data_IF_565293809810
#
_entry.id   IF_565293809810
#
_cell.length_a   1.000
_cell.length_b   1.000
_cell.length_c   1.000
_cell.angle_alpha   90.00
_cell.angle_beta   90.00
_cell.angle_gamma   90.00
#
_symmetry.space_group_name_H-M   'P 1'
#
loop_
_entity.id
_entity.type
_entity.pdbx_description
1 polymer ?
#
# COMPACT_ATOMS: atom_id res chain seq x y z
N UNK A 1 -69.44 -5.30 26.68
CA UNK A 1 -68.33 -5.19 27.31
C UNK A 1 -67.34 -5.49 26.85
N UNK A 2 -66.97 -7.00 26.33
CA UNK A 2 -65.71 -7.21 25.38
C UNK A 2 -65.26 -7.15 24.04
N UNK A 3 -65.75 -6.22 23.29
CA UNK A 3 -65.13 -6.18 22.12
C UNK A 3 -64.22 -4.49 22.18
N UNK A 4 -64.88 -3.80 23.02
CA UNK A 4 -64.02 -2.58 23.54
C UNK A 4 -63.03 -3.05 24.34
N UNK A 5 -62.95 -3.69 25.20
CA UNK A 5 -61.64 -4.64 25.53
C UNK A 5 -60.60 -5.11 24.87
N UNK A 6 -60.94 -5.79 23.95
CA UNK A 6 -60.72 -6.88 22.80
C UNK A 6 -59.90 -5.99 22.07
N UNK A 7 -60.30 -4.13 21.41
CA UNK A 7 -59.84 -3.49 20.53
C UNK A 7 -58.41 -2.73 21.29
N UNK A 8 -58.94 -2.45 22.35
CA UNK A 8 -58.47 -1.62 23.68
C UNK A 8 -56.91 -3.00 23.63
N UNK A 9 -56.95 -4.19 23.63
CA UNK A 9 -56.07 -4.69 23.96
C UNK A 9 -54.98 -4.91 22.26
N UNK A 10 -55.81 -4.99 21.36
CA UNK A 10 -55.22 -5.77 20.06
C UNK A 10 -54.05 -3.91 19.89
N UNK A 11 -54.71 -2.64 19.26
CA UNK A 11 -54.14 -1.39 19.87
C UNK A 11 -53.04 -1.68 20.61
N UNK A 12 -53.40 -1.61 21.95
CA UNK A 12 -51.81 -1.93 22.62
C UNK A 12 -50.95 -2.79 22.35
N UNK A 13 -51.34 -3.92 21.96
CA UNK A 13 -50.25 -4.86 21.56
C UNK A 13 -49.64 -4.38 20.00
N UNK A 14 -50.01 -4.03 19.15
CA UNK A 14 -49.98 -3.59 18.03
C UNK A 14 -49.01 -2.18 18.02
N UNK A 15 -49.08 -1.05 18.99
CA UNK A 15 -48.17 -0.20 19.44
C UNK A 15 -47.28 -0.46 20.02
N UNK A 16 -46.88 -1.79 20.79
CA UNK A 16 -46.18 -2.13 21.34
C UNK A 16 -44.81 -2.80 21.02
N UNK A 17 -45.63 -4.01 19.53
CA UNK A 17 -44.39 -4.69 18.49
C UNK A 17 -44.25 -3.15 17.54
N UNK A 18 -44.81 -2.69 17.06
CA UNK A 18 -44.13 -1.44 16.49
C UNK A 18 -42.43 -0.80 17.38
N UNK A 19 -42.78 -0.21 18.56
CA UNK A 19 -41.77 0.33 19.36
C UNK A 19 -40.48 -0.62 19.60
N UNK A 20 -40.87 -1.87 20.01
CA UNK A 20 -40.04 -3.06 20.52
C UNK A 20 -38.91 -3.24 19.04
N UNK A 21 -39.76 -3.15 17.94
CA UNK A 21 -38.75 -3.49 16.30
C UNK A 21 -38.44 -2.17 16.24
N UNK A 22 -38.22 -1.21 16.85
CA UNK A 22 -37.38 -0.03 16.21
C UNK A 22 -36.06 -0.06 17.45
N UNK A 23 -36.23 -0.32 19.05
CA UNK A 23 -35.82 -0.57 19.84
C UNK A 23 -34.45 -1.84 19.30
N UNK A 24 -35.11 -2.83 18.95
CA UNK A 24 -33.86 -3.81 18.56
C UNK A 24 -33.64 -3.56 17.25
N UNK A 25 -34.18 -2.99 16.40
CA UNK A 25 -32.92 -2.68 15.34
C UNK A 25 -31.72 -1.58 15.42
N UNK A 26 -32.49 -0.42 16.50
CA UNK A 26 -31.64 0.39 16.92
C UNK A 26 -30.15 -0.13 17.56
N UNK A 27 -30.84 -1.23 18.41
CA UNK A 27 -29.63 -2.18 19.31
C UNK A 27 -28.86 -3.11 18.25
N UNK A 28 -28.83 -3.59 17.08
CA UNK A 28 -28.20 -4.59 16.40
C UNK A 28 -27.69 -2.91 15.42
N UNK A 29 -27.91 -2.16 15.01
CA UNK A 29 -27.33 -1.14 14.29
C UNK A 29 -25.85 -0.79 15.09
N UNK A 30 -26.13 -0.25 16.90
CA UNK A 30 -24.86 -0.37 17.38
C UNK A 30 -24.14 -1.62 17.39
N UNK A 31 -24.45 -2.45 17.80
CA UNK A 31 -23.79 -4.20 17.64
C UNK A 31 -22.48 -4.10 16.34
N UNK A 32 -23.38 -3.82 14.99
CA UNK A 32 -22.85 -4.03 13.82
C UNK A 32 -21.94 -2.61 13.71
N UNK A 33 -22.19 -1.36 14.28
CA UNK A 33 -21.31 -0.24 14.06
C UNK A 33 -19.86 -0.98 15.09
N UNK A 34 -20.19 -1.58 16.33
CA UNK A 34 -19.02 -1.97 17.17
C UNK A 34 -18.05 -3.10 16.36
N UNK A 35 -18.81 -3.99 15.71
CA UNK A 35 -18.39 -4.89 15.35
C UNK A 35 -17.33 -4.28 14.40
N UNK A 36 -17.70 -3.50 13.02
CA UNK A 36 -17.24 -2.94 12.36
C UNK A 36 -16.08 -1.74 12.74
N UNK A 37 -16.11 -1.53 14.30
CA UNK A 37 -15.23 -0.32 14.91
C UNK A 37 -14.01 -1.24 15.47
N UNK A 38 -14.36 -2.25 15.87
CA UNK A 38 -13.64 -3.48 16.32
C UNK A 38 -12.48 -3.91 15.25
N UNK A 39 -12.92 -4.06 13.85
CA UNK A 39 -12.33 -4.81 12.92
C UNK A 39 -11.23 -3.90 12.46
N UNK A 40 -11.84 -2.27 12.25
CA UNK A 40 -10.55 -1.36 11.56
C UNK A 40 -9.87 -1.49 12.86
N UNK A 41 -9.74 -0.98 13.96
CA UNK A 41 -8.88 -1.09 15.10
C UNK A 41 -7.66 -2.17 14.71
N UNK A 42 -8.24 -3.71 14.65
CA UNK A 42 -7.51 -4.54 14.71
C UNK A 42 -6.60 -4.40 13.77
N UNK A 43 -7.29 -4.24 12.37
CA UNK A 43 -6.43 -4.20 11.27
C UNK A 43 -5.04 -2.80 10.95
N UNK A 44 -5.93 -1.59 11.98
CA UNK A 44 -4.90 -0.91 11.89
C UNK A 44 -3.50 -0.76 12.72
N UNK A 45 -3.60 -2.00 13.52
CA UNK A 45 -3.05 -1.92 14.85
C UNK A 45 -1.94 -3.05 13.61
N UNK A 46 -2.52 -4.33 13.31
CA UNK A 46 -1.61 -5.53 12.75
C UNK A 46 -0.92 -4.18 11.18
N UNK A 47 -1.29 -3.53 10.78
CA UNK A 47 -0.84 -3.16 9.52
C UNK A 47 0.20 -2.14 10.02
N UNK A 48 -0.62 -1.06 11.06
CA UNK A 48 1.01 -0.27 11.51
C UNK A 48 1.87 -0.64 12.64
N UNK A 49 2.15 -2.14 13.07
CA UNK A 49 3.19 -2.80 13.36
C UNK A 49 4.16 -3.38 12.05
N UNK A 50 3.09 -3.76 11.48
CA UNK A 50 3.66 -4.43 9.93
C UNK A 50 4.87 -3.12 9.26
N UNK A 51 4.41 -2.39 9.09
CA UNK A 51 4.75 -0.81 8.92
C UNK A 51 5.90 -0.41 9.32
N UNK A 52 5.97 -0.40 10.77
CA UNK A 52 7.16 0.06 11.49
C UNK A 52 8.84 -1.09 11.42
N UNK A 53 8.30 -2.23 11.81
CA UNK A 53 9.07 -3.21 11.02
C UNK A 53 9.70 -2.93 10.07
N UNK A 54 8.23 -3.32 8.90
CA UNK A 54 9.63 -2.87 7.71
C UNK A 54 10.41 -1.60 7.19
N UNK A 55 10.00 -0.77 8.20
CA UNK A 55 10.80 0.48 7.92
C UNK A 55 11.98 0.50 8.66
N UNK A 56 12.10 -0.89 9.92
CA UNK A 56 13.49 -0.86 10.40
C UNK A 56 14.04 -1.74 10.02
N UNK A 57 13.84 -2.82 9.09
CA UNK A 57 14.72 -3.63 8.31
C UNK A 57 14.92 -2.99 7.18
N UNK A 58 14.24 -1.95 6.07
CA UNK A 58 15.13 -1.32 4.89
C UNK A 58 15.62 -0.30 5.19
N UNK A 59 15.54 0.41 6.61
CA UNK A 59 16.62 1.65 6.97
C UNK A 59 17.79 1.19 7.63
N UNK A 60 17.55 -0.09 8.50
CA UNK A 60 18.46 -0.52 9.16
C UNK A 60 19.70 0.72 9.75
N UNK A 61 20.61 0.34 9.87
CA UNK A 61 21.65 1.74 10.20
C UNK A 61 20.80 2.98 10.22
N UNK A 62 20.73 3.10 8.81
CA UNK A 62 20.24 4.60 8.70
C UNK A 62 19.42 5.45 9.36
N UNK A 63 18.48 4.35 10.32
CA UNK A 63 17.44 4.63 11.03
C UNK A 63 17.73 4.98 12.77
N UNK A 64 18.10 6.27 13.31
CA UNK A 64 18.88 6.88 14.31
C UNK A 64 17.42 8.15 15.27
N UNK A 65 16.25 7.65 14.82
CA UNK A 65 15.38 8.38 15.03
C UNK A 65 13.76 7.29 14.78
N UNK A 66 13.10 7.60 16.08
CA UNK A 66 11.67 6.41 15.98
C UNK A 66 11.09 7.22 14.62
N UNK A 67 10.99 6.58 13.43
CA UNK A 67 10.53 6.85 12.25
C UNK A 67 9.32 5.60 11.55
N UNK A 68 8.36 6.68 11.17
CA UNK A 68 7.53 5.02 10.44
C UNK A 68 7.74 5.27 9.18
N UNK A 69 8.05 5.30 7.69
CA UNK A 69 7.63 5.37 6.50
C UNK A 69 6.14 5.86 6.31
N UNK A 70 6.24 6.90 5.46
CA UNK A 70 4.90 7.33 4.87
C UNK A 70 3.40 7.53 6.36
N UNK A 71 3.72 7.62 7.23
CA UNK A 71 2.68 7.91 8.41
C UNK A 71 3.02 9.17 8.71
N UNK A 72 2.16 9.93 8.07
CA UNK A 72 1.90 11.70 7.98
C UNK A 72 0.85 11.72 7.55
N UNK A 73 0.19 13.44 8.13
CA UNK A 73 -1.08 13.85 7.91
C UNK A 73 -1.53 13.49 6.07
N UNK A 74 -0.96 13.04 5.19
CA UNK A 74 -1.16 13.39 4.01
C UNK A 74 -1.25 11.61 3.41
N UNK A 75 -1.12 10.76 4.65
CA UNK A 75 -0.96 9.40 4.15
C UNK A 75 -2.25 8.70 4.26
N UNK A 76 -3.02 7.87 3.44
CA UNK A 76 -4.02 6.49 3.82
C UNK A 76 -4.00 5.94 5.30
N UNK A 77 -3.22 5.64 5.61
CA UNK A 77 -3.13 5.19 6.85
C UNK A 77 -3.54 6.26 8.03
N UNK A 78 -3.47 7.54 7.82
CA UNK A 78 -3.44 8.62 9.12
C UNK A 78 -5.05 9.04 9.06
N UNK A 79 -5.62 8.95 7.51
CA UNK A 79 -7.41 9.09 7.15
C UNK A 79 -7.75 7.64 7.89
N UNK A 80 -6.97 6.54 7.98
CA UNK A 80 -8.12 5.40 8.17
C UNK A 80 -8.13 5.45 10.15
N UNK A 81 -6.59 5.83 10.77
CA UNK A 81 -6.89 5.92 12.38
C UNK A 81 -8.00 7.16 12.64
N UNK A 82 -8.06 8.46 12.03
CA UNK A 82 -8.66 9.34 12.04
C UNK A 82 -10.64 8.49 12.02
N UNK A 83 -10.96 7.87 11.19
CA UNK A 83 -11.88 7.22 10.81
C UNK A 83 -12.40 6.25 11.98
N UNK A 84 -11.24 5.65 11.90
CA UNK A 84 -11.35 4.50 13.24
C UNK A 84 -11.99 5.28 14.81
N UNK A 85 -10.66 6.59 14.79
CA UNK A 85 -11.23 7.29 16.41
C UNK A 85 -12.73 7.81 16.14
N UNK A 86 -13.07 8.43 15.13
CA UNK A 86 -14.46 9.18 15.17
C UNK A 86 -15.45 8.23 14.70
N UNK A 87 -15.77 6.90 14.39
CA UNK A 87 -16.24 6.15 14.79
C UNK A 87 -17.00 5.70 15.90
N UNK A 88 -15.88 5.18 16.83
CA UNK A 88 -15.78 4.77 18.06
C UNK A 88 -16.27 5.89 19.03
N UNK A 89 -15.55 7.57 18.62
CA UNK A 89 -16.41 8.50 19.99
C UNK A 89 -17.52 8.99 19.27
N UNK A 90 -18.15 8.63 17.86
CA UNK A 90 -19.82 8.76 17.42
C UNK A 90 -20.29 7.87 18.02
N UNK A 91 -20.09 6.81 18.62
CA UNK A 91 -20.79 5.42 19.09
C UNK A 91 -20.56 5.74 20.94
N UNK A 92 -19.47 6.50 21.44
CA UNK A 92 -19.51 6.72 23.12
C UNK A 92 -20.34 7.96 23.24
N UNK A 93 -20.75 8.84 22.14
CA UNK A 93 -21.70 10.29 22.20
C UNK A 93 -23.01 9.72 22.08
N UNK A 94 -23.34 9.31 21.85
CA UNK A 94 -24.80 8.47 20.93
C UNK A 94 -25.28 7.09 22.03
N UNK A 95 -24.69 6.40 22.26
CA UNK A 95 -25.17 5.53 22.98
C UNK A 95 -25.46 6.05 24.81
N UNK A 96 -24.90 7.09 25.35
CA UNK A 96 -25.85 7.57 26.20
C UNK A 96 -27.05 8.76 25.78
N UNK A 97 -26.95 9.33 24.27
CA UNK A 97 -28.29 9.50 24.29
C UNK A 97 -29.73 8.74 24.27
N UNK A 98 -29.28 7.46 23.68
CA UNK A 98 -30.01 6.28 23.41
C UNK A 98 -30.71 5.80 24.74
N UNK A 99 -29.57 5.65 25.31
CA UNK A 99 -29.94 5.29 26.73
C UNK A 99 -30.79 5.81 27.58
N UNK A 100 -30.39 7.60 27.98
CA UNK A 100 -31.26 8.12 28.20
C UNK A 100 -32.52 8.14 27.86
N UNK A 101 -33.12 8.31 26.53
CA UNK A 101 -34.44 7.91 25.83
C UNK A 101 -35.04 6.82 26.67
N UNK A 102 -34.63 5.71 26.03
CA UNK A 102 -34.52 4.32 26.93
C UNK A 102 -34.90 4.15 28.46
N UNK A 103 -34.63 5.28 28.87
CA UNK A 103 -35.11 5.06 30.22
C UNK A 103 -35.93 6.11 30.64
N UNK A 104 -36.09 6.90 30.19
CA UNK A 104 -36.89 8.17 30.36
C UNK A 104 -38.13 7.96 29.73
N UNK A 105 -38.27 6.83 28.75
CA UNK A 105 -39.57 5.97 28.28
C UNK A 105 -40.79 5.53 29.10
N UNK A 106 -41.63 6.02 29.51
CA UNK A 106 -42.36 6.00 30.29
C UNK A 106 -43.10 4.27 30.07
N UNK A 107 -43.05 4.00 29.26
CA UNK A 107 -43.42 2.15 29.09
C UNK A 107 -42.54 1.38 29.47
N UNK A 108 -40.83 1.67 29.81
CA UNK A 108 -40.15 0.59 30.72
C UNK A 108 -40.08 0.95 31.68
N UNK A 109 -40.91 0.15 32.54
CA UNK A 109 -41.66 0.08 33.58
C UNK A 109 -40.49 -0.80 34.83
N UNK A 110 -39.40 -1.24 33.83
CA UNK A 110 -37.85 -1.87 34.74
C UNK A 110 -37.21 -1.50 34.62
N UNK A 111 -37.52 0.18 34.28
CA UNK A 111 -35.83 0.95 33.89
C UNK A 111 -34.77 0.50 33.42
N UNK A 112 -33.57 0.56 34.55
CA UNK A 112 -32.03 0.07 34.46
C UNK A 112 -32.25 -1.75 33.82
N UNK A 113 -33.11 -2.08 34.47
CA UNK A 113 -33.31 -3.67 33.95
C UNK A 113 -33.86 -3.98 33.07
N UNK A 114 -33.73 -3.29 31.89
CA UNK A 114 -34.49 -3.31 30.60
C UNK A 114 -33.24 -3.87 29.78
N UNK A 115 -33.59 -5.22 29.29
CA UNK A 115 -32.29 -5.40 28.67
C UNK A 115 -31.38 -5.14 27.38
N UNK A 116 -32.81 -3.47 27.18
CA UNK A 116 -32.06 -2.68 25.51
C UNK A 116 -31.29 -1.72 26.55
N UNK A 117 -31.59 -1.64 27.57
CA UNK A 117 -30.62 -0.34 28.44
C UNK A 117 -29.54 -1.25 28.61
N UNK A 118 -29.20 -2.18 29.40
CA UNK A 118 -28.06 -3.20 29.83
C UNK A 118 -27.42 -3.01 28.38
N UNK A 119 -28.02 -3.44 27.22
CA UNK A 119 -27.20 -3.72 26.01
C UNK A 119 -26.39 -2.72 25.60
N UNK A 120 -27.64 -1.33 25.61
CA UNK A 120 -26.84 0.22 25.60
C UNK A 120 -25.71 0.07 26.46
N UNK A 121 -25.46 -0.07 27.75
CA UNK A 121 -24.31 0.17 28.43
C UNK A 121 -23.53 -0.55 28.24
N UNK A 122 -23.55 -1.93 27.59
CA UNK A 122 -22.60 -2.76 27.62
C UNK A 122 -21.84 -2.68 26.72
N UNK A 123 -22.57 -2.05 25.07
CA UNK A 123 -21.73 -1.73 24.23
C UNK A 123 -20.73 -0.28 24.48
N UNK A 124 -21.45 0.58 25.55
CA UNK A 124 -21.08 2.08 25.56
C UNK A 124 -19.62 1.52 26.16
N UNK A 125 -19.38 0.71 27.73
CA UNK A 125 -18.12 0.64 28.22
C UNK A 125 -17.58 -0.43 27.41
N UNK A 126 -17.82 -1.51 26.60
CA UNK A 126 -16.94 -1.76 25.47
C UNK A 126 -16.53 -0.97 24.21
N UNK A 127 -17.22 0.33 23.93
CA UNK A 127 -16.15 1.48 22.97
C UNK A 127 -15.59 2.36 23.78
N UNK A 128 -15.46 2.44 25.11
CA UNK A 128 -14.60 2.92 25.89
C UNK A 128 -13.16 2.35 26.13
N UNK A 129 -13.60 0.95 26.61
CA UNK A 129 -12.12 -0.37 26.67
C UNK A 129 -11.77 0.18 25.64
N UNK A 130 -12.75 -0.31 24.59
CA UNK A 130 -11.03 -0.47 23.25
C UNK A 130 -11.00 1.23 22.68
N UNK A 131 -11.32 2.26 22.73
CA UNK A 131 -10.62 3.18 22.32
C UNK A 131 -9.21 3.31 23.32
N UNK A 132 -9.32 2.82 24.87
CA UNK A 132 -8.38 2.87 25.53
C UNK A 132 -7.63 1.85 25.01
N UNK A 133 -7.98 0.99 24.45
CA UNK A 133 -7.27 -0.52 24.67
C UNK A 133 -6.60 0.00 23.12
N UNK A 134 -6.75 0.68 21.84
CA UNK A 134 -6.44 1.09 21.06
C UNK A 134 -5.68 2.01 21.35
N UNK A 135 -5.27 3.28 21.84
CA UNK A 135 -4.66 4.10 22.04
C UNK A 135 -3.22 3.60 23.35
N UNK A 136 -3.62 2.59 24.24
CA UNK A 136 -2.32 1.41 24.83
C UNK A 136 -1.67 0.77 23.71
N UNK A 137 -2.43 -0.17 22.97
CA UNK A 137 -1.91 -0.84 22.02
C UNK A 137 -0.55 -0.38 20.95
N UNK A 138 -1.38 0.99 20.36
CA UNK A 138 -0.70 1.99 19.33
C UNK A 138 0.58 2.33 20.26
N UNK A 139 0.67 3.06 21.38
CA UNK A 139 1.51 3.16 22.54
C UNK A 139 2.81 2.06 22.64
N UNK A 140 2.22 1.31 22.67
CA UNK A 140 2.92 -0.05 23.64
C UNK A 140 3.74 -0.68 22.05
N UNK A 141 3.39 -0.50 20.95
CA UNK A 141 3.43 -1.21 19.48
C UNK A 141 4.82 0.13 19.23
N UNK A 142 4.86 1.08 19.51
CA UNK A 142 6.04 2.48 19.20
C UNK A 142 6.84 2.23 20.26
N UNK A 143 6.54 2.57 21.83
CA UNK A 143 7.54 2.47 22.55
C UNK A 143 8.26 0.73 22.95
N UNK A 144 7.86 -0.33 22.30
CA UNK A 144 8.38 -1.39 22.05
C UNK A 144 9.70 -1.73 21.10
N UNK A 145 8.71 -1.83 19.49
CA UNK A 145 9.45 -1.48 18.39
C UNK A 145 10.99 -0.41 18.56
N UNK A 146 10.49 0.96 19.49
CA UNK A 146 11.49 1.66 19.29
C UNK A 146 12.01 1.66 20.56
N UNK A 147 12.77 0.77 21.45
CA UNK A 147 12.72 0.56 22.46
C UNK A 147 14.57 0.84 22.60
N UNK A 148 14.86 0.11 21.38
CA UNK A 148 16.56 0.50 20.98
C UNK A 148 17.05 1.43 21.23
N UNK A 149 18.87 1.37 22.00
CA UNK A 149 19.54 2.88 22.50
C UNK A 149 19.68 3.57 21.29
N UNK A 150 20.07 2.90 20.03
CA UNK A 150 19.96 3.67 18.95
C UNK A 150 18.82 4.52 18.55
N UNK A 151 17.30 4.82 18.83
CA UNK A 151 16.24 5.45 18.99
C UNK A 151 15.90 6.53 19.69
N UNK A 152 16.86 6.27 20.99
CA UNK A 152 16.20 7.25 22.32
C UNK A 152 17.78 8.57 22.06
N UNK A 153 18.29 9.22 20.97
CA UNK A 153 18.70 10.13 20.86
C UNK A 153 17.73 11.64 21.10
N UNK A 154 19.05 12.54 21.73
CA UNK A 154 17.83 14.09 21.49
C UNK A 154 18.99 14.42 20.15
N UNK A 155 18.09 15.60 20.08
CA UNK A 155 18.20 16.09 18.86
C UNK A 155 19.87 16.52 18.14
N UNK A 156 20.62 17.04 19.36
CA UNK A 156 21.85 17.06 19.78
C UNK A 156 22.70 15.59 19.41
N UNK A 157 22.29 14.87 19.73
CA UNK A 157 22.87 13.10 19.92
C UNK A 157 22.66 12.91 18.43
N UNK A 158 21.49 13.69 17.78
CA UNK A 158 21.34 12.49 16.07
C UNK A 158 22.50 12.84 15.73
N UNK A 159 22.81 14.31 15.76
CA UNK A 159 24.09 14.66 15.03
C UNK A 159 25.25 14.31 15.38
N UNK A 160 25.36 13.61 16.33
CA UNK A 160 26.83 12.99 16.87
C UNK A 160 26.42 11.95 15.93
N UNK A 161 25.71 11.06 16.13
CA UNK A 161 25.11 9.69 15.43
C UNK A 161 25.62 9.70 14.04
N UNK A 162 24.78 10.55 13.09
CA UNK A 162 25.27 11.16 12.08
C UNK A 162 26.74 11.00 11.41
N UNK A 163 26.87 11.70 12.58
CA UNK A 163 28.66 12.14 12.54
C UNK A 163 29.10 10.58 12.28
N UNK A 164 29.21 9.67 13.52
CA UNK A 164 29.36 8.16 14.18
C UNK A 164 29.49 7.58 12.16
N UNK A 165 27.68 7.45 12.07
CA UNK A 165 27.53 6.66 10.87
C UNK A 165 28.49 7.26 9.25
N UNK A 166 28.28 8.74 9.19
CA UNK A 166 29.65 9.63 8.41
C UNK A 166 30.82 8.28 8.27
N UNK A 167 31.69 8.26 9.21
CA UNK A 167 32.61 7.49 9.29
C UNK A 167 32.80 6.27 9.08
N UNK A 168 31.80 5.30 9.46
CA UNK A 168 31.94 4.04 8.55
C UNK A 168 31.23 3.75 7.56
N UNK A 169 30.67 4.92 6.88
CA UNK A 169 30.33 5.09 5.28
C UNK A 169 31.94 5.01 3.73
N UNK A 170 32.61 5.19 4.92
CA UNK A 170 34.49 4.93 4.04
C UNK A 170 33.71 6.12 2.39
N UNK A 171 33.13 6.86 2.32
CA UNK A 171 32.77 7.70 0.96
C UNK A 171 33.30 8.82 0.65
N UNK A 172 33.85 8.83 -0.46
CA UNK A 172 34.79 10.12 -0.79
C UNK A 172 33.32 11.61 -0.66
N UNK A 173 33.62 12.15 0.08
CA UNK A 173 32.98 13.18 0.45
C UNK A 173 33.07 14.83 -0.31
N UNK A 174 34.21 14.84 -0.76
CA UNK A 174 35.01 15.78 -1.62
C UNK A 174 34.47 16.77 -3.29
N UNK A 175 33.90 15.68 -3.56
CA UNK A 175 33.24 15.65 -5.07
C UNK A 175 31.52 15.51 -4.87
N UNK A 176 30.89 16.42 -4.27
CA UNK A 176 29.57 16.26 -3.76
C UNK A 176 28.60 16.94 -5.30
N UNK A 177 27.74 15.94 -5.93
CA UNK A 177 26.95 17.10 -6.91
C UNK A 177 26.03 18.05 -5.90
N UNK A 178 26.38 19.32 -6.90
CA UNK A 178 25.31 20.53 -6.08
C UNK A 178 23.72 20.67 -7.05
N UNK A 179 24.13 20.26 -8.30
CA UNK A 179 22.38 19.65 -8.42
C UNK A 179 22.78 18.09 -9.29
N UNK A 180 21.10 17.72 -9.73
CA UNK A 180 20.92 16.61 -10.52
C UNK A 180 19.44 18.00 -11.30
N UNK A 181 19.55 17.53 -12.68
CA UNK A 181 18.87 17.96 -13.16
C UNK A 181 18.34 16.78 -13.99
N UNK A 182 16.83 16.21 -14.67
CA UNK A 182 16.71 15.55 -15.74
C UNK A 182 15.46 16.26 -16.81
N UNK A 183 15.89 15.38 -17.83
CA UNK A 183 15.15 15.87 -19.25
C UNK A 183 13.46 15.00 -19.21
N UNK A 184 12.82 16.00 -18.42
CA UNK A 184 11.35 15.63 -18.03
C UNK A 184 10.17 15.40 -19.25
N UNK A 185 10.86 15.73 -20.19
CA UNK A 185 10.09 15.91 -21.68
C UNK A 185 10.61 14.28 -22.22
N UNK A 186 11.50 13.89 -22.46
CA UNK A 186 12.27 12.76 -22.64
C UNK A 186 11.97 11.94 -21.88
N UNK A 187 12.29 11.86 -20.38
CA UNK A 187 11.37 11.10 -19.63
C UNK A 187 9.97 10.41 -19.41
N UNK A 188 9.37 11.45 -19.84
CA UNK A 188 7.73 11.15 -19.49
C UNK A 188 7.15 10.46 -20.63
N UNK A 189 7.66 10.17 -22.36
CA UNK A 189 7.99 9.55 -23.08
C UNK A 189 7.92 8.11 -23.19
N UNK A 190 8.57 7.53 -22.01
CA UNK A 190 9.25 5.86 -22.03
C UNK A 190 8.29 5.67 -20.28
N UNK A 191 8.38 6.61 -19.03
CA UNK A 191 7.67 6.60 -18.21
C UNK A 191 7.30 8.00 -17.15
N UNK A 192 5.72 8.22 -17.42
CA UNK A 192 5.38 9.09 -17.15
C UNK A 192 5.05 9.44 -15.46
N UNK A 193 4.97 7.63 -15.08
CA UNK A 193 4.30 8.06 -13.93
C UNK A 193 5.69 7.90 -12.64
N UNK A 194 7.04 6.85 -13.04
CA UNK A 194 8.34 6.99 -12.92
C UNK A 194 8.57 8.08 -13.11
N UNK A 195 8.51 9.12 -14.02
CA UNK A 195 9.36 10.55 -14.31
C UNK A 195 8.34 11.44 -12.64
N UNK A 196 7.19 11.05 -12.64
CA UNK A 196 7.01 11.80 -11.70
C UNK A 196 7.52 11.91 -10.62
N UNK A 197 7.84 10.82 -10.16
CA UNK A 197 8.52 10.48 -8.82
C UNK A 197 9.87 10.78 -9.08
N UNK A 198 10.90 10.42 -9.73
CA UNK A 198 12.04 10.71 -9.59
C UNK A 198 12.56 12.36 -9.82
N UNK A 199 11.26 13.33 -10.78
CA UNK A 199 11.56 15.12 -10.41
C UNK A 199 11.19 15.12 -9.08
N UNK A 200 10.42 14.13 -8.29
CA UNK A 200 10.19 14.72 -6.52
C UNK A 200 11.71 14.53 -6.20
N UNK A 201 11.87 13.31 -6.19
CA UNK A 201 13.23 13.17 -5.90
C UNK A 201 14.35 14.03 -5.94
N UNK A 202 14.51 14.01 -7.30
CA UNK A 202 15.55 15.52 -7.90
C UNK A 202 15.81 16.79 -7.24
N UNK A 203 14.06 17.43 -7.25
CA UNK A 203 13.36 18.27 -6.80
C UNK A 203 13.93 18.34 -5.09
N UNK A 204 13.77 17.13 -3.69
CA UNK A 204 14.38 17.57 -2.61
C UNK A 204 16.17 17.06 -3.14
N UNK A 205 16.96 16.54 -3.45
CA UNK A 205 17.87 16.46 -3.16
C UNK A 205 18.14 17.97 -3.44
N UNK A 206 18.11 18.63 -4.73
CA UNK A 206 18.50 20.24 -4.84
C UNK A 206 18.63 20.57 -3.49
N UNK A 207 17.17 20.86 -3.18
CA UNK A 207 16.57 21.54 -1.79
C UNK A 207 17.29 21.51 -0.34
N UNK A 208 17.92 19.70 -0.54
CA UNK A 208 17.83 18.83 0.77
C UNK A 208 18.97 19.93 1.76
N UNK A 209 19.98 20.70 1.40
CA UNK A 209 20.66 21.40 2.28
C UNK A 209 19.62 22.75 2.52
N UNK A 210 18.94 23.10 1.97
CA UNK A 210 18.10 24.56 2.18
C UNK A 210 17.03 24.10 3.62
N UNK A 211 17.01 22.98 4.04
CA UNK A 211 16.27 22.91 4.77
C UNK A 211 16.26 22.75 6.62
N UNK A 212 15.85 22.53 7.52
CA UNK A 212 16.18 22.47 8.70
C UNK A 212 16.15 20.89 8.93
N UNK A 213 18.01 20.80 10.27
CA UNK A 213 18.36 18.94 10.00
C UNK A 213 17.34 18.12 10.10
N UNK A 214 16.63 18.28 11.11
CA UNK A 214 15.33 17.51 11.44
C UNK A 214 14.62 16.96 9.96
N UNK A 215 14.18 17.96 9.32
CA UNK A 215 13.97 17.71 7.94
C UNK A 215 14.24 17.40 6.22
N UNK A 216 15.50 17.59 6.70
CA UNK A 216 16.62 17.45 5.66
C UNK A 216 16.70 15.63 6.27
N UNK A 217 16.84 14.81 6.97
CA UNK A 217 16.89 13.78 7.78
C UNK A 217 15.69 12.87 7.55
N UNK A 218 14.05 13.28 7.97
CA UNK A 218 13.04 12.40 6.99
C UNK A 218 13.14 12.51 6.03
N UNK A 219 13.55 13.51 4.95
CA UNK A 219 13.40 13.31 3.81
C UNK A 219 14.32 12.58 3.16
N UNK A 220 15.90 12.80 3.83
CA UNK A 220 16.93 11.64 3.38
C UNK A 220 16.06 10.08 3.86
N UNK A 221 15.87 10.13 4.76
CA UNK A 221 15.07 8.47 5.20
C UNK A 221 14.07 8.09 4.64
N UNK A 222 12.97 8.77 4.19
CA UNK A 222 12.23 9.06 3.01
C UNK A 222 13.03 8.05 1.10
N UNK A 223 13.34 8.61 0.94
CA UNK A 223 13.96 8.27 -0.08
C UNK A 223 15.20 7.05 0.34
N UNK A 224 15.75 6.96 1.06
CA UNK A 224 16.93 5.91 0.96
C UNK A 224 15.59 4.95 1.07
N UNK A 225 14.57 4.83 1.95
CA UNK A 225 13.32 3.62 2.17
C UNK A 225 13.14 3.44 0.88
N UNK A 226 12.93 4.68 0.02
CA UNK A 226 11.71 3.96 -0.81
C UNK A 226 12.85 3.42 -2.59
N UNK A 227 13.72 3.50 -1.93
CA UNK A 227 14.91 3.19 -3.32
C UNK A 227 15.23 1.48 -2.71
N UNK A 228 15.75 1.40 -1.54
CA UNK A 228 15.76 0.17 -1.13
C UNK A 228 14.76 -0.71 -0.86
N UNK A 229 13.37 -0.16 -1.05
CA UNK A 229 12.03 -1.11 -1.00
C UNK A 229 12.14 -1.10 -2.39
N UNK A 230 12.13 -0.63 -3.54
CA UNK A 230 12.30 -0.64 -4.80
C UNK A 230 13.03 -1.73 -5.22
N UNK A 231 14.71 -1.43 -4.68
CA UNK A 231 15.61 -2.35 -4.77
C UNK A 231 15.17 -4.21 -4.66
N UNK A 232 14.89 -4.13 -3.23
CA UNK A 232 14.56 -5.61 -2.66
C UNK A 232 12.99 -6.13 -3.97
N UNK A 233 11.99 -4.86 -3.58
CA UNK A 233 10.91 -6.02 -4.17
C UNK A 233 11.09 -6.18 -5.54
N UNK A 234 11.68 -5.65 -6.88
CA UNK A 234 12.43 -5.54 -7.76
C UNK A 234 12.99 -6.66 -7.89
N UNK A 235 13.89 -7.23 -7.38
CA UNK A 235 14.34 -8.40 -6.57
C UNK A 235 13.57 -9.43 -6.69
N UNK A 236 12.78 -9.67 -5.88
CA UNK A 236 11.47 -10.14 -5.36
C UNK A 236 10.81 -11.01 -6.96
N UNK A 237 10.54 -9.42 -7.47
CA UNK A 237 9.73 -10.00 -8.96
C UNK A 237 10.58 -10.74 -9.86
N UNK A 238 11.63 -9.94 -10.02
CA UNK A 238 12.84 -10.63 -11.04
C UNK A 238 13.22 -12.47 -10.67
N UNK A 239 13.34 -12.57 -9.43
CA UNK A 239 13.63 -14.19 -9.05
C UNK A 239 11.91 -15.12 -8.92
N UNK A 240 11.05 -14.38 -8.62
CA UNK A 240 9.88 -15.34 -9.11
C UNK A 240 9.33 -15.65 -10.97
N UNK A 241 9.57 -14.65 -11.35
CA UNK A 241 10.26 -14.30 -13.28
C UNK A 241 10.78 -15.57 -13.46
N UNK A 242 11.90 -15.50 -12.84
CA UNK A 242 12.71 -16.55 -13.37
C UNK A 242 12.22 -17.92 -12.70
N UNK A 243 11.81 -18.19 -11.77
CA UNK A 243 11.05 -18.96 -11.55
C UNK A 243 9.87 -19.94 -11.94
N UNK A 244 8.99 -18.95 -12.43
CA UNK A 244 8.12 -19.16 -13.34
C UNK A 244 8.43 -19.53 -14.77
N UNK A 245 9.19 -19.05 -15.12
CA UNK A 245 10.02 -19.04 -16.74
C UNK A 245 10.47 -20.53 -16.79
N UNK A 246 11.37 -20.96 -15.60
CA UNK A 246 11.63 -22.15 -15.68
C UNK A 246 10.73 -23.39 -15.68
N UNK A 247 9.83 -23.26 -14.86
CA UNK A 247 8.33 -24.11 -14.86
C UNK A 247 7.94 -24.57 -16.32
N UNK A 248 7.84 -22.88 -17.24
CA UNK A 248 7.04 -23.39 -18.14
C UNK A 248 7.68 -23.89 -19.18
N UNK A 249 9.38 -23.93 -19.46
CA UNK A 249 10.37 -24.49 -19.82
C UNK A 249 10.17 -26.23 -19.84
N UNK A 250 9.83 -26.22 -17.82
CA UNK A 250 9.95 -27.95 -17.97
C UNK A 250 8.78 -28.40 -18.44
N UNK A 251 7.44 -27.78 -18.16
CA UNK A 251 6.15 -27.65 -18.78
C UNK A 251 6.13 -28.05 -20.20
N UNK A 252 6.61 -27.38 -21.05
CA UNK A 252 6.61 -27.84 -22.58
C UNK A 252 7.53 -28.71 -22.97
N UNK A 253 8.90 -28.79 -22.57
CA UNK A 253 9.54 -30.13 -22.90
C UNK A 253 8.90 -31.81 -22.18
N UNK A 254 8.35 -31.66 -21.35
CA UNK A 254 7.22 -32.39 -20.92
C UNK A 254 6.13 -32.79 -22.07
N UNK A 255 5.42 -31.27 -22.40
CA UNK A 255 4.59 -31.92 -24.04
C UNK A 255 5.14 -32.13 -24.71
N UNK A 256 6.39 -31.96 -25.22
CA UNK A 256 7.06 -32.32 -26.33
C UNK A 256 7.68 -33.54 -26.35
N UNK A 257 7.31 -34.07 -25.36
CA UNK A 257 8.33 -35.60 -25.45
C UNK A 257 6.65 -36.41 -25.08
N UNK A 258 5.54 -35.85 -24.56
CA UNK A 258 4.38 -36.58 -24.82
C UNK A 258 3.98 -36.67 -26.14
N UNK A 259 4.17 -35.34 -26.93
CA UNK A 259 3.58 -35.22 -28.04
C UNK A 259 4.37 -36.36 -29.43
N UNK A 260 5.95 -36.09 -29.11
CA UNK A 260 6.49 -37.13 -29.93
C UNK A 260 6.45 -38.76 -29.27
N UNK A 261 5.69 -39.14 -27.95
CA UNK A 261 5.37 -40.58 -28.17
C UNK A 261 4.54 -41.05 -28.48
N UNK A 262 3.37 -39.76 -28.69
CA UNK A 262 2.74 -39.75 -29.13
C UNK A 262 2.51 -39.81 -30.83
N UNK A 263 3.50 -39.02 -31.53
CA UNK A 263 3.88 -39.51 -33.16
C UNK A 263 4.32 -40.24 -32.95
N UNK A 264 5.51 -41.16 -31.97
CA UNK A 264 5.57 -42.48 -32.93
C UNK A 264 4.82 -43.30 -32.79
N UNK A 265 3.19 -43.12 -32.30
CA UNK A 265 2.37 -44.44 -32.26
C UNK A 265 1.30 -44.12 -33.25
N UNK A 266 1.64 -43.43 -34.08
CA UNK A 266 0.44 -42.55 -35.35
C UNK A 266 0.72 -43.05 -36.43
N UNK A 267 0.07 -43.56 -37.53
CA UNK A 267 0.13 -44.02 -38.99
C UNK A 267 -0.01 -42.94 -39.67
N UNK A 268 0.84 -43.08 -40.91
CA UNK A 268 1.61 -42.03 -41.92
C UNK A 268 0.38 -41.50 -41.94
N UNK A 269 -0.68 -41.53 -42.11
CA UNK A 269 -1.79 -40.41 -42.41
C UNK A 269 -2.53 -39.82 -41.39
N UNK A 270 -2.48 -40.73 -40.18
CA UNK A 270 -2.70 -39.18 -39.41
C UNK A 270 -1.87 -38.31 -38.59
N UNK A 271 -0.29 -38.70 -39.19
CA UNK A 271 0.43 -37.23 -39.60
C UNK A 271 0.49 -36.67 -40.20
N UNK A 272 -0.11 -36.52 -41.44
CA UNK A 272 -0.77 -35.61 -42.35
C UNK A 272 -1.86 -34.78 -42.09
N UNK A 273 -2.66 -35.48 -41.45
CA UNK A 273 -4.02 -35.41 -41.36
C UNK A 273 -3.74 -34.14 -40.10
N UNK A 274 -2.82 -34.27 -39.41
CA UNK A 274 -2.54 -33.57 -38.07
C UNK A 274 -1.45 -32.66 -38.38
N UNK A 275 -0.72 -32.67 -39.34
CA UNK A 275 0.32 -31.48 -39.44
C UNK A 275 -0.61 -30.64 -40.68
N UNK A 276 -1.15 -31.05 -41.11
CA UNK A 276 -2.39 -30.00 -42.22
C UNK A 276 -3.62 -29.46 -41.35
N UNK A 277 -4.31 -29.57 -40.36
CA UNK A 277 -4.72 -29.17 -38.73
C UNK A 277 -3.59 -28.01 -38.46
N UNK A 278 -1.99 -28.40 -38.16
CA UNK A 278 -1.60 -27.41 -37.26
C UNK A 278 -1.19 -26.19 -38.44
N UNK A 279 -0.84 -26.19 -39.28
CA UNK A 279 -0.66 -25.41 -40.53
C UNK A 279 -2.20 -25.05 -40.98
N UNK A 280 -2.98 -24.85 -41.08
CA UNK A 280 -4.06 -24.65 -41.04
C UNK A 280 -5.00 -23.27 -40.17
N UNK A 281 -4.37 -23.91 -38.41
CA UNK A 281 -4.60 -23.11 -37.53
C UNK A 281 -3.48 -21.79 -37.81
N UNK A 282 -2.38 -21.93 -38.21
CA UNK A 282 -0.91 -21.48 -37.84
C UNK A 282 -1.71 -20.04 -39.04
N UNK A 283 -2.31 -20.60 -40.22
CA UNK A 283 -2.62 -19.51 -41.11
C UNK A 283 -3.26 -18.81 -40.84
N UNK A 284 -4.94 -19.53 -40.17
CA UNK A 284 -5.54 -18.44 -39.36
C UNK A 284 -5.21 -17.96 -38.51
N UNK A 285 -4.11 -18.09 -37.60
CA UNK A 285 -3.42 -17.22 -36.40
C UNK A 285 -2.90 -15.83 -37.21
N UNK A 286 -1.92 -16.33 -38.19
CA UNK A 286 -1.64 -15.22 -39.22
C UNK A 286 -2.20 -14.08 -39.81
N UNK A 287 -3.60 -14.75 -40.12
CA UNK A 287 -4.55 -14.25 -40.86
C UNK A 287 -4.79 -12.54 -40.03
N UNK A 288 -5.66 -13.60 -39.14
CA UNK A 288 -6.38 -13.01 -37.76
C UNK A 288 -4.54 -11.59 -37.02
N UNK A 289 -3.94 -12.06 -37.24
CA UNK A 289 -2.60 -11.14 -36.60
C UNK A 289 -2.53 -10.17 -37.57
N UNK A 290 -2.24 -10.35 -38.73
CA UNK A 290 -2.10 -9.35 -39.57
C UNK A 290 -3.06 -8.40 -40.18
N UNK A 291 -4.79 -8.58 -39.56
CA UNK A 291 -5.43 -8.44 -39.93
C UNK A 291 -5.77 -7.23 -38.92
N UNK A 292 -5.00 -7.43 -37.46
CA UNK A 292 -4.90 -6.32 -35.91
C UNK A 292 -3.59 -5.54 -36.59
N UNK A 293 -2.87 -5.89 -37.16
CA UNK A 293 -1.92 -4.87 -37.73
C UNK A 293 -2.15 -4.17 -38.65
N UNK A 294 -3.33 -4.13 -39.49
CA UNK A 294 -3.51 -3.60 -40.33
C UNK A 294 -4.41 -2.22 -40.18
N UNK A 295 -5.17 -2.80 -38.85
CA UNK A 295 -6.65 -1.67 -38.26
C UNK A 295 -6.29 -1.18 -37.05
N UNK A 296 -5.24 -0.92 -36.56
CA UNK A 296 -4.57 0.13 -35.52
C UNK A 296 -3.67 0.45 -35.74
N UNK A 297 -3.96 1.81 -35.62
CA UNK A 297 -2.50 2.58 -35.90
C UNK A 297 -1.61 2.33 -34.78
N UNK A 298 -0.41 2.51 -34.96
CA UNK A 298 1.04 2.60 -33.69
C UNK A 298 0.63 2.79 -32.71
N UNK A 299 0.24 4.02 -32.54
CA UNK A 299 -0.34 5.15 -31.34
C UNK A 299 -1.06 4.51 -30.74
N UNK A 300 -2.42 3.57 -31.21
CA UNK A 300 -3.35 3.35 -30.64
C UNK A 300 -3.23 1.60 -29.86
N UNK A 301 -1.89 0.98 -30.49
CA UNK A 301 -1.60 -0.43 -30.38
C UNK A 301 -0.65 0.39 -28.82
N UNK A 302 0.21 1.12 -29.08
CA UNK A 302 1.01 1.38 -27.57
C UNK A 302 -0.09 1.94 -26.83
N UNK A 303 -1.29 2.88 -27.09
CA UNK A 303 -1.66 3.18 -26.34
C UNK A 303 -2.48 1.87 -25.54
N UNK A 304 -2.78 1.20 -26.18
CA UNK A 304 -4.12 -0.17 -25.59
C UNK A 304 -2.86 -1.32 -24.91
N UNK A 305 -1.65 -1.22 -25.36
CA UNK A 305 -0.27 -2.22 -24.59
C UNK A 305 0.20 -1.43 -23.40
N UNK A 306 0.19 0.01 -23.46
CA UNK A 306 0.28 0.82 -22.35
C UNK A 306 -1.12 0.57 -21.07
N UNK A 307 -2.14 0.64 -21.42
CA UNK A 307 -3.71 0.37 -20.52
C UNK A 307 -3.71 -1.09 -20.40
N UNK A 308 -3.03 -2.09 -21.28
CA UNK A 308 -3.16 -3.47 -20.63
C UNK A 308 -2.31 -3.45 -19.67
N UNK A 309 -0.65 -2.90 -19.64
CA UNK A 309 0.10 -3.08 -18.84
C UNK A 309 -0.42 -2.37 -17.07
N UNK A 310 -0.95 -1.53 -17.32
CA UNK A 310 -1.82 -0.46 -16.58
C UNK A 310 -2.91 -1.53 -15.50
N UNK A 311 -3.49 -2.15 -15.93
CA UNK A 311 -4.91 -3.27 -16.03
C UNK A 311 -3.98 -4.70 -15.51
N UNK A 312 -3.04 -5.33 -15.71
CA UNK A 312 -2.84 -6.15 -15.61
C UNK A 312 -1.86 -6.23 -14.36
N UNK A 313 -1.06 -5.16 -14.75
CA UNK A 313 -0.09 -5.21 -13.04
C UNK A 313 -0.52 -5.16 -11.96
N UNK A 314 -1.51 -3.95 -11.66
CA UNK A 314 -2.91 -4.26 -10.78
C UNK A 314 -3.49 -5.22 -10.21
N UNK A 315 -3.56 -6.48 -11.02
CA UNK A 315 -4.46 -7.48 -10.46
C UNK A 315 -3.64 -8.93 -10.97
N UNK A 316 -2.21 -8.24 -10.97
CA UNK A 316 -0.82 -9.26 -10.62
C UNK A 316 -0.64 -9.70 -9.54
N UNK A 317 -0.39 -10.99 -8.79
CA UNK A 317 -0.30 -11.37 -7.63
C UNK A 317 1.29 -11.12 -7.12
N UNK A 318 1.65 -11.47 -8.68
CA UNK A 318 3.64 -11.08 -8.32
C UNK A 318 3.87 -9.22 -7.58
N UNK A 319 2.89 -8.45 -8.56
CA UNK A 319 3.03 -6.96 -7.87
C UNK A 319 2.21 -6.39 -6.55
N UNK A 320 1.59 -7.63 -6.00
CA UNK A 320 0.50 -7.34 -5.28
C UNK A 320 1.33 -6.83 -3.68
N UNK A 321 2.96 -6.81 -3.65
CA UNK A 321 3.62 -6.39 -2.94
C UNK A 321 3.45 -5.01 -2.98
N UNK A 322 3.64 -4.09 -4.54
CA UNK A 322 4.04 -2.88 -4.81
C UNK A 322 2.97 -1.99 -4.68
N UNK A 323 1.86 -3.00 -4.83
CA UNK A 323 0.64 -2.02 -4.96
C UNK A 323 0.07 -1.31 -3.70
N UNK A 324 -0.28 -0.03 -3.52
CA UNK A 324 -0.83 0.95 -3.00
C UNK A 324 -1.42 0.51 -1.83
N UNK A 325 -1.35 0.71 -0.48
CA UNK A 325 -2.23 0.02 0.70
C UNK A 325 -2.48 1.31 1.46
N UNK A 326 -3.46 1.51 1.69
CA UNK A 326 -3.78 2.90 2.59
C UNK A 326 -4.07 2.37 4.16
N UNK A 327 -3.63 1.10 4.60
CA UNK A 327 -3.59 0.62 5.70
C UNK A 327 -1.73 0.40 6.27
N UNK A 328 -0.99 0.38 4.83
CA UNK A 328 0.33 -0.07 5.00
C UNK A 328 1.02 1.20 4.62
N UNK A 329 1.88 1.64 5.30
CA UNK A 329 2.03 3.56 4.97
C UNK A 329 3.08 3.47 4.31
N UNK A 330 4.01 2.69 4.04
CA UNK A 330 5.51 2.13 3.17
C UNK A 330 5.26 2.02 1.46
N UNK A 331 3.74 1.36 1.42
CA UNK A 331 3.21 1.13 -0.14
C UNK A 331 2.12 1.88 -0.40
N UNK A 332 2.90 3.39 -1.07
CA UNK A 332 2.77 4.48 -1.42
C UNK A 332 2.37 4.58 -2.45
N UNK A 333 2.13 5.49 -3.04
CA UNK A 333 1.58 5.95 -4.55
C UNK A 333 3.17 5.98 -5.44
N UNK A 334 4.35 6.96 -4.70
CA UNK A 334 5.46 6.94 -5.18
C UNK A 334 6.21 5.49 -5.79
N UNK A 335 5.76 4.77 -4.30
CA UNK A 335 6.57 3.18 -4.48
C UNK A 335 5.81 2.37 -6.04
N UNK A 336 4.67 2.59 -6.19
CA UNK A 336 3.92 1.58 -7.35
C UNK A 336 4.08 2.61 -8.69
N UNK A 337 4.31 3.96 -8.83
CA UNK A 337 4.68 4.84 -9.68
C UNK A 337 5.95 4.07 -10.22
N UNK A 338 7.26 3.63 -9.50
CA UNK A 338 8.35 3.37 -9.79
C UNK A 338 8.07 1.87 -10.63
N UNK A 339 6.65 1.09 -10.44
CA UNK A 339 7.04 -0.23 -11.59
C UNK A 339 6.15 -0.13 -12.39
N UNK A 340 5.83 1.21 -12.40
CA UNK A 340 5.57 1.42 -14.26
C UNK A 340 5.96 0.74 -15.22
N UNK A 341 7.40 1.14 -15.29
CA UNK A 341 8.25 0.61 -16.08
C UNK A 341 9.63 0.84 -15.53
N UNK A 342 10.05 -0.01 -14.63
CA UNK A 342 10.96 -0.69 -14.44
C UNK A 342 12.44 -0.53 -14.93
N UNK A 343 12.20 -0.35 -16.50
CA UNK A 343 13.13 -0.67 -17.47
C UNK A 343 13.05 0.98 -18.04
N UNK A 344 12.53 1.49 -17.81
CA UNK A 344 12.56 2.66 -18.87
C UNK A 344 14.05 3.65 -18.29
N UNK A 345 14.31 4.06 -19.50
CA UNK A 345 15.31 4.91 -19.38
C UNK A 345 15.08 6.17 -18.76
N UNK A 346 16.42 7.18 -18.03
CA UNK A 346 16.40 8.41 -17.37
C UNK A 346 17.31 8.63 -18.13
N UNK A 347 17.10 9.98 -18.76
CA UNK A 347 18.10 10.77 -18.84
C UNK A 347 18.13 12.18 -17.75
N UNK A 348 19.37 12.17 -17.63
CA UNK A 348 19.79 13.32 -16.26
C UNK A 348 21.33 14.21 -16.84
N UNK A 349 21.64 14.98 -16.17
CA UNK A 349 22.58 16.02 -15.92
C UNK A 349 23.16 16.38 -14.25
N UNK A 350 24.65 15.78 -14.63
CA UNK A 350 25.04 16.82 -12.61
C UNK A 350 25.66 18.19 -13.12
N UNK A 351 25.62 18.09 -14.75
CA UNK A 351 26.68 19.80 -14.96
C UNK A 351 26.31 20.55 -15.59
N UNK A 352 24.83 20.96 -14.65
CA UNK A 352 23.60 21.83 -15.70
C UNK A 352 23.40 21.81 -16.97
N UNK A 353 23.78 20.95 -17.68
CA UNK A 353 22.98 20.52 -18.94
C UNK A 353 24.06 20.50 -19.92
N UNK A 354 25.42 20.60 -19.24
CA UNK A 354 26.71 20.28 -20.34
C UNK A 354 26.49 18.87 -21.25
N UNK A 355 26.59 17.72 -20.11
CA UNK A 355 26.24 16.37 -20.29
C UNK A 355 25.29 15.64 -20.04
N UNK A 356 24.68 15.15 -21.46
CA UNK A 356 23.46 14.34 -20.90
C UNK A 356 23.95 12.82 -20.83
N UNK A 357 23.49 12.56 -19.89
CA UNK A 357 24.06 11.10 -19.68
C UNK A 357 22.23 10.15 -19.69
N UNK A 358 22.11 8.81 -19.84
CA UNK A 358 21.62 8.33 -20.15
C UNK A 358 21.51 7.06 -19.25
N UNK A 359 20.52 6.24 -18.34
CA UNK A 359 20.61 4.90 -17.78
C UNK A 359 19.32 4.69 -17.72
N UNK A 360 18.89 3.01 -17.33
CA UNK A 360 17.57 2.85 -17.14
C UNK A 360 17.61 3.30 -15.14
N UNK A 361 16.31 2.94 -15.19
CA UNK A 361 15.64 3.77 -14.10
C UNK A 361 16.37 2.91 -12.63
N UNK A 362 16.80 1.41 -12.92
CA UNK A 362 17.10 1.10 -11.64
C UNK A 362 18.72 1.03 -11.50
N UNK A 363 19.23 1.90 -12.47
CA UNK A 363 20.98 1.96 -12.15
C UNK A 363 20.94 3.39 -12.16
N UNK A 364 19.75 4.19 -12.50
CA UNK A 364 19.82 5.47 -12.22
C UNK A 364 19.64 6.19 -10.36
N UNK A 365 18.32 4.88 -10.21
CA UNK A 365 18.09 4.99 -8.69
C UNK A 365 19.48 4.46 -7.95
N UNK A 366 20.20 3.45 -7.69
CA UNK A 366 22.08 3.40 -7.22
C UNK A 366 22.16 4.45 -7.51
N UNK A 367 22.59 5.47 -8.78
CA UNK A 367 23.70 6.30 -8.62
C UNK A 367 23.13 7.29 -8.14
N UNK A 368 21.74 7.64 -7.83
CA UNK A 368 21.18 8.60 -7.34
C UNK A 368 21.59 8.42 -5.38
N UNK A 369 20.87 7.08 -5.32
CA UNK A 369 21.54 6.81 -3.91
C UNK A 369 22.44 7.39 -3.10
N UNK A 370 23.20 6.96 -3.89
CA UNK A 370 24.98 7.76 -4.01
C UNK A 370 25.61 8.70 -3.50
N UNK A 371 24.50 9.56 -4.19
CA UNK A 371 25.05 10.75 -4.60
C UNK A 371 24.50 11.55 -3.23
N UNK A 372 22.59 11.16 -3.13
CA UNK A 372 21.73 11.42 -1.95
C UNK A 372 22.82 11.35 -0.72
N UNK A 373 23.19 9.76 -0.62
CA UNK A 373 24.03 9.50 0.91
C UNK A 373 25.24 10.78 1.04
N UNK A 374 26.26 10.80 -0.18
CA UNK A 374 27.11 12.08 -0.08
C UNK A 374 26.93 13.36 -0.34
N UNK A 375 25.44 13.91 -0.40
CA UNK A 375 25.08 15.13 -0.46
C UNK A 375 24.86 15.28 1.12
N UNK A 376 23.77 14.30 1.64
CA UNK A 376 23.70 14.64 2.87
C UNK A 376 24.18 14.52 4.06
N UNK A 377 25.58 13.76 3.98
CA UNK A 377 26.38 13.77 5.07
C UNK A 377 27.72 14.43 4.55
N UNK A 378 27.56 15.17 3.64
CA UNK A 378 28.42 16.07 3.42
C UNK A 378 28.75 17.66 4.56
N UNK A 379 27.75 18.00 4.79
CA UNK A 379 26.84 18.64 5.73
C UNK A 379 26.86 18.60 6.96
N UNK A 380 27.36 17.19 7.33
CA UNK A 380 27.55 16.35 8.87
C UNK A 380 28.70 16.70 8.95
#
# INVERSE_FOLDING_TARGET
MDSSLIQLTAETNANNSDKTLNQTSISIVFIILFVLTLFLVTKFLINFKRSVIKTKEVLANELVIPYVQGFNLKSGSFYNLLLTLLLNVAQIIALPIVLIKNLKNPNNVNGINNPYAIGFLAVLIANVILLLAFGISLLIIYLKEFKDAQYKHSTKEVEQELHSIKQTLNQNYANVVDMIKIDIKKNEQDNKLGTRVIAKFVYEYNKLLNQPIVNQYKTYLDQIFKINLFEETLESIERQQAQEQIKLEQEEFIRQKQQENQERELSNLEKEIRWMEKADNKALIIKETNQLEKNMSQKELNKRYEEYLETIRVQDPIYANVQKNSWLTYRDVDIEDLFYNPNSAINYTFDNGVTSLELQLKDFLKIYKEKLIQKFYSNK
#
